data_IF_876111238833
#
_entry.id   IF_876111238833
#
_cell.length_a   1.000
_cell.length_b   1.000
_cell.length_c   1.000
_cell.angle_alpha   90.00
_cell.angle_beta   90.00
_cell.angle_gamma   90.00
#
_symmetry.space_group_name_H-M   'P 1'
#
loop_
_entity.id
_entity.type
_entity.pdbx_description
1 polymer ?
#
# COMPACT_ATOMS: atom_id res chain seq x y z
N UNK A 1 -3.37 -6.54 -1.44
CA UNK A 1 -2.14 -6.65 -2.16
C UNK A 1 -2.01 -8.13 -1.78
N UNK A 2 -1.26 -9.05 -2.73
CA UNK A 2 -1.93 -10.66 -2.87
C UNK A 2 -0.75 -10.92 -2.93
N UNK A 3 0.74 -10.83 -2.22
CA UNK A 3 2.12 -11.31 -2.45
C UNK A 3 2.04 -13.14 -2.00
N UNK A 4 2.50 -13.74 -2.46
CA UNK A 4 2.72 -15.03 -2.52
C UNK A 4 4.33 -15.41 -2.35
N UNK A 5 4.49 -16.17 -0.99
CA UNK A 5 5.64 -16.62 -0.62
C UNK A 5 5.77 -18.41 -1.20
N UNK A 6 7.29 -18.75 -2.02
CA UNK A 6 7.36 -20.13 -2.22
C UNK A 6 8.46 -20.41 -2.15
N UNK A 7 8.47 -21.51 -1.56
CA UNK A 7 9.55 -21.88 -0.99
C UNK A 7 10.56 -22.78 -2.09
N UNK A 8 11.45 -22.78 -2.36
CA UNK A 8 12.51 -23.83 -2.92
C UNK A 8 13.86 -24.85 -2.51
N UNK A 9 13.72 -25.58 -3.27
CA UNK A 9 15.24 -26.46 -2.80
C UNK A 9 16.83 -25.83 -3.79
N UNK A 10 17.05 -24.69 -2.63
CA UNK A 10 17.84 -24.03 -3.58
C UNK A 10 19.27 -23.95 -2.29
N UNK A 11 20.66 -23.82 -2.62
CA UNK A 11 21.71 -23.76 -2.12
C UNK A 11 22.35 -22.76 -2.25
N UNK A 12 22.92 -21.63 -1.90
CA UNK A 12 23.44 -20.33 -1.73
C UNK A 12 23.03 -19.42 -3.11
N UNK A 13 21.50 -19.09 -2.62
CA UNK A 13 21.20 -18.15 -3.67
C UNK A 13 21.48 -17.35 -3.17
N UNK A 14 21.68 -15.86 -4.05
CA UNK A 14 22.25 -14.57 -3.49
C UNK A 14 20.52 -13.88 -3.37
N UNK A 15 20.42 -13.30 -2.03
CA UNK A 15 19.66 -12.75 -1.78
C UNK A 15 19.54 -10.83 -1.55
N UNK A 16 18.46 -10.11 -2.04
CA UNK A 16 18.90 -9.06 -2.25
C UNK A 16 18.29 -8.45 -1.34
N UNK A 17 19.01 -7.43 -0.46
CA UNK A 17 19.24 -6.54 0.77
C UNK A 17 17.76 -5.50 0.41
N UNK A 18 16.98 -5.70 1.76
CA UNK A 18 15.59 -5.14 1.88
C UNK A 18 15.95 -3.69 2.36
N UNK A 19 15.28 -2.68 1.50
CA UNK A 19 15.41 -1.44 2.65
C UNK A 19 14.32 -1.41 3.48
N UNK A 20 14.18 0.01 4.24
CA UNK A 20 12.59 0.25 4.90
C UNK A 20 11.80 1.05 3.79
N UNK A 21 10.70 0.90 3.69
CA UNK A 21 10.24 1.63 2.60
C UNK A 21 9.57 2.65 3.32
N UNK A 22 9.31 2.78 4.59
CA UNK A 22 9.00 3.69 5.00
C UNK A 22 9.69 5.17 5.01
N UNK A 23 11.16 4.99 4.89
CA UNK A 23 12.23 5.99 4.67
C UNK A 23 12.39 6.40 3.62
N UNK A 24 11.85 5.96 2.69
CA UNK A 24 11.72 6.38 1.10
C UNK A 24 11.10 7.77 0.86
N UNK A 25 11.60 8.79 0.10
CA UNK A 25 11.10 9.75 -0.33
C UNK A 25 10.25 10.19 -1.59
N UNK A 26 9.14 11.15 -1.48
CA UNK A 26 8.75 11.59 -3.02
C UNK A 26 9.85 11.92 -3.85
N UNK A 27 9.82 11.95 -5.35
CA UNK A 27 10.87 12.08 -6.10
C UNK A 27 12.75 11.48 -6.04
N UNK A 28 12.56 10.29 -5.30
CA UNK A 28 13.80 9.56 -5.12
C UNK A 28 13.58 8.60 -6.30
N UNK A 29 14.83 8.19 -7.18
CA UNK A 29 14.64 7.57 -8.15
C UNK A 29 14.48 6.20 -7.97
N UNK A 30 13.90 5.31 -8.54
CA UNK A 30 13.59 4.28 -8.50
C UNK A 30 13.74 3.11 -9.82
N UNK A 31 13.92 1.39 -9.94
CA UNK A 31 14.32 0.94 -11.14
C UNK A 31 13.12 0.21 -10.54
N UNK A 32 12.42 -0.30 -11.56
CA UNK A 32 11.46 -1.42 -11.86
C UNK A 32 11.76 -2.54 -12.43
N UNK A 33 12.11 -3.85 -12.08
CA UNK A 33 12.53 -5.00 -12.33
C UNK A 33 11.97 -6.12 -12.61
N UNK A 34 11.63 -6.85 -13.88
CA UNK A 34 10.71 -7.79 -14.19
C UNK A 34 11.08 -8.64 -15.41
N UNK A 35 10.34 -9.48 -15.99
CA UNK A 35 10.72 -9.90 -16.77
C UNK A 35 9.11 -9.89 -17.91
N UNK A 36 8.88 -9.11 -18.17
CA UNK A 36 7.33 -8.86 -19.33
C UNK A 36 7.70 -9.50 -20.46
N UNK A 37 6.56 -9.99 -20.77
CA UNK A 37 6.66 -10.85 -22.35
C UNK A 37 7.37 -11.59 -22.41
N UNK A 38 8.01 -12.64 -21.60
CA UNK A 38 9.09 -13.27 -21.38
C UNK A 38 10.42 -13.05 -22.22
N UNK A 39 10.68 -11.64 -22.06
CA UNK A 39 11.71 -11.47 -22.86
C UNK A 39 12.70 -11.52 -21.90
N UNK A 40 14.10 -11.50 -21.88
CA UNK A 40 15.04 -11.55 -20.36
C UNK A 40 14.83 -10.03 -19.71
N UNK A 41 15.42 -10.13 -18.61
CA UNK A 41 15.03 -8.97 -17.52
C UNK A 41 15.03 -7.87 -17.81
N UNK A 42 13.56 -7.38 -17.75
CA UNK A 42 13.28 -5.69 -18.11
C UNK A 42 13.58 -5.07 -16.81
N UNK A 43 14.06 -3.61 -17.16
CA UNK A 43 14.54 -2.26 -15.96
C UNK A 43 13.91 -1.33 -16.65
N UNK A 44 12.86 -0.92 -15.63
CA UNK A 44 12.50 0.55 -16.37
C UNK A 44 12.70 1.77 -15.22
N UNK A 45 12.93 2.84 -14.95
CA UNK A 45 13.44 3.98 -14.84
C UNK A 45 12.68 4.96 -14.20
N UNK A 46 12.08 5.09 -13.29
CA UNK A 46 11.32 6.16 -12.72
C UNK A 46 11.57 6.90 -10.69
N UNK A 47 10.81 7.10 -10.66
CA UNK A 47 10.76 8.07 -9.43
C UNK A 47 9.48 7.62 -8.65
N UNK A 48 10.19 7.85 -7.14
CA UNK A 48 8.82 7.64 -6.43
C UNK A 48 8.11 8.98 -6.40
N UNK A 49 6.22 8.83 -6.94
CA UNK A 49 5.68 9.52 -7.30
C UNK A 49 4.89 9.91 -6.12
N UNK A 50 3.84 8.89 -5.14
CA UNK A 50 3.78 9.20 -4.34
C UNK A 50 4.10 8.03 -3.54
N UNK A 51 3.36 8.20 -1.46
CA UNK A 51 3.32 7.23 -1.05
C UNK A 51 2.36 6.98 -0.77
N UNK A 52 1.83 5.83 0.27
CA UNK A 52 0.44 5.17 0.93
C UNK A 52 -0.52 5.45 0.34
N UNK A 53 -0.86 5.18 -1.00
CA UNK A 53 -1.88 5.15 -2.16
C UNK A 53 -2.33 4.40 -1.42
N UNK A 54 -3.73 4.73 -1.78
CA UNK A 54 -5.55 3.47 -1.73
C UNK A 54 -6.02 3.75 -3.03
N UNK A 55 -6.44 2.52 -3.19
CA UNK A 55 -6.94 2.65 -5.02
C UNK A 55 -8.42 1.88 -4.66
N UNK A 56 -8.82 2.15 -3.24
CA UNK A 56 -9.89 1.55 -2.86
C UNK A 56 -10.15 0.23 -3.74
N UNK A 57 -9.67 -0.91 -4.06
CA UNK A 57 -10.07 -1.92 -4.41
C UNK A 57 -10.02 -3.37 -3.33
N UNK A 58 -8.80 -3.10 -2.64
CA UNK A 58 -8.82 -4.50 -2.08
C UNK A 58 -8.93 -4.80 -0.35
N UNK A 59 -9.12 -3.18 0.46
CA UNK A 59 -8.94 -3.62 2.11
C UNK A 59 -7.46 -2.91 2.11
N UNK A 60 -6.98 -3.36 3.16
CA UNK A 60 -5.61 -2.62 3.32
C UNK A 60 -4.77 -2.14 2.07
N UNK A 61 -4.69 -0.95 1.44
CA UNK A 61 -3.92 -0.18 0.45
C UNK A 61 -2.56 0.58 1.21
N UNK A 62 -1.78 0.31 0.88
CA UNK A 62 -0.69 1.39 0.98
C UNK A 62 0.03 1.70 0.41
N UNK A 63 0.09 1.60 -1.26
CA UNK A 63 1.28 1.39 -2.09
C UNK A 63 2.38 2.78 -2.12
N UNK A 64 3.50 2.14 -2.98
CA UNK A 64 4.36 3.19 -3.40
C UNK A 64 3.73 3.69 -5.11
N UNK A 65 3.78 4.82 -5.15
CA UNK A 65 3.37 5.27 -6.72
C UNK A 65 4.52 5.40 -7.78
N UNK A 66 4.80 4.98 -8.67
CA UNK A 66 5.97 5.20 -9.31
C UNK A 66 5.65 5.49 -11.06
N UNK A 67 6.47 5.76 -11.58
CA UNK A 67 5.92 6.60 -12.84
C UNK A 67 7.22 5.44 -13.75
N UNK A 68 7.97 4.94 -13.32
CA UNK A 68 8.12 3.83 -13.68
C UNK A 68 7.48 2.64 -14.72
N UNK A 69 7.60 2.37 -15.85
CA UNK A 69 6.30 1.81 -16.14
C UNK A 69 6.05 0.05 -16.23
N UNK A 70 5.35 0.23 -15.37
CA UNK A 70 4.49 -1.04 -15.11
C UNK A 70 3.99 -1.56 -15.60
N UNK A 71 4.61 -3.10 -16.62
CA UNK A 71 3.66 -3.28 -17.40
C UNK A 71 3.19 -4.67 -17.07
N UNK A 72 2.18 -5.72 -18.16
CA UNK A 72 1.91 -7.17 -17.78
C UNK A 72 3.66 -7.44 -17.90
N UNK A 73 3.57 -8.92 -16.85
CA UNK A 73 4.98 -9.64 -16.70
C UNK A 73 5.80 -8.86 -15.78
N UNK A 74 6.02 -7.43 -15.84
CA UNK A 74 6.77 -7.32 -14.31
C UNK A 74 6.16 -6.63 -12.86
N UNK A 75 5.13 -7.26 -12.94
CA UNK A 75 4.08 -7.84 -11.87
C UNK A 75 4.64 -8.96 -11.06
N UNK A 76 4.86 -8.61 -9.46
CA UNK A 76 5.91 -9.77 -8.51
C UNK A 76 7.23 -9.71 -8.50
N UNK A 77 7.71 -8.35 -9.54
CA UNK A 77 9.49 -8.39 -9.89
C UNK A 77 9.78 -6.60 -8.44
N UNK A 78 10.62 -6.72 -8.75
CA UNK A 78 11.41 -6.03 -7.40
C UNK A 78 10.94 -4.61 -8.19
N UNK A 79 10.61 -3.74 -6.96
CA UNK A 79 10.53 -2.51 -7.27
C UNK A 79 12.28 -1.59 -5.78
N UNK A 80 13.19 -1.64 -6.58
CA UNK A 80 14.52 -1.14 -6.04
C UNK A 80 14.84 -0.09 -6.00
N UNK A 81 15.88 0.90 -5.19
CA UNK A 81 16.24 1.81 -5.33
C UNK A 81 17.63 2.17 -5.99
N UNK A 82 18.30 3.63 -5.91
CA UNK A 82 19.58 3.41 -6.64
C UNK A 82 20.74 2.45 -6.08
N UNK A 83 20.51 2.15 -5.44
CA UNK A 83 21.44 1.09 -3.87
C UNK A 83 21.74 -0.31 -4.48
N UNK A 84 20.16 -0.31 -5.43
CA UNK A 84 19.94 -1.93 -6.10
C UNK A 84 19.10 -2.45 -4.48
N UNK A 85 19.01 -1.92 -3.61
CA UNK A 85 17.90 -2.17 -2.42
C UNK A 85 16.57 -2.39 -3.04
N UNK A 86 16.07 -3.54 -2.07
CA UNK A 86 14.18 -3.63 -2.35
C UNK A 86 13.66 -2.59 -1.88
N UNK A 87 12.74 -1.63 -2.23
CA UNK A 87 11.93 -0.92 -1.28
C UNK A 87 10.11 -1.35 -1.45
N UNK A 88 10.03 -2.30 -2.75
CA UNK A 88 8.64 -2.52 -2.55
C UNK A 88 8.39 -3.83 -3.73
N UNK A 89 7.23 -4.20 -4.20
CA UNK A 89 7.04 -5.42 -4.82
C UNK A 89 6.02 -4.78 -5.65
N UNK A 90 6.17 -4.64 -7.32
CA UNK A 90 5.59 -4.69 -8.60
C UNK A 90 4.55 -5.02 -8.48
N UNK A 91 3.28 -4.03 -8.64
CA UNK A 91 2.16 -4.82 -7.91
C UNK A 91 0.96 -4.52 -9.06
N UNK A 92 1.50 -3.82 -10.19
CA UNK A 92 -0.02 -3.09 -10.86
C UNK A 92 0.16 -2.17 -11.65
N UNK A 93 -0.78 -1.80 -12.51
CA UNK A 93 -0.76 -0.60 -13.25
C UNK A 93 -2.25 0.16 -13.23
N UNK A 94 -2.36 1.50 -12.84
CA UNK A 94 -3.68 2.11 -12.84
C UNK A 94 -4.05 2.52 -14.15
N UNK A 95 -5.22 2.12 -15.12
CA UNK A 95 -5.50 2.18 -16.29
C UNK A 95 -6.54 2.29 -16.88
N UNK A 96 -7.19 3.21 -17.91
CA UNK A 96 -8.64 3.25 -18.02
C UNK A 96 -8.31 2.26 -19.92
N UNK A 97 -6.85 2.26 -20.06
CA UNK A 97 -7.28 1.69 -22.08
C UNK A 97 -6.28 0.04 -21.16
N UNK A 98 -5.94 -0.30 -20.42
CA UNK A 98 -4.80 -1.66 -19.61
C UNK A 98 -3.46 -1.15 -20.11
N UNK A 99 -3.11 -0.12 -20.71
CA UNK A 99 -1.71 0.29 -20.98
C UNK A 99 -1.15 1.24 -20.22
N UNK A 100 0.17 1.13 -19.38
CA UNK A 100 0.80 2.28 -18.33
C UNK A 100 0.91 3.91 -18.95
N UNK A 101 0.30 4.16 -17.87
CA UNK A 101 -0.31 5.66 -18.42
C UNK A 101 0.44 6.56 -17.68
N UNK A 102 1.88 6.23 -16.80
CA UNK A 102 2.50 7.00 -15.78
C UNK A 102 2.47 6.70 -14.44
N UNK A 103 1.28 5.96 -14.29
CA UNK A 103 1.08 5.00 -13.13
C UNK A 103 1.11 3.44 -12.09
N UNK A 104 2.37 3.52 -11.96
CA UNK A 104 2.73 2.01 -11.90
C UNK A 104 2.63 2.15 -10.18
N UNK A 105 2.60 0.78 -9.84
CA UNK A 105 2.20 0.56 -7.82
C UNK A 105 2.90 -0.59 -7.67
N UNK A 106 3.48 -0.17 -6.06
CA UNK A 106 4.05 -1.28 -5.49
C UNK A 106 4.03 -1.45 -4.28
N UNK A 107 3.42 -3.20 -4.06
CA UNK A 107 3.72 -3.46 -2.72
C UNK A 107 4.76 -2.59 -1.79
N UNK A 108 4.74 -1.68 -0.82
CA UNK A 108 6.32 -1.39 0.35
C UNK A 108 6.64 -2.54 0.99
N UNK A 109 7.92 -2.60 1.00
CA UNK A 109 8.56 -3.63 1.68
C UNK A 109 8.16 -3.70 3.54
N UNK A 110 7.72 -2.49 3.77
CA UNK A 110 7.49 -2.39 4.89
C UNK A 110 5.93 -3.63 5.56
N UNK A 111 4.82 -3.49 4.22
CA UNK A 111 4.17 -3.97 4.36
C UNK A 111 4.58 -5.96 4.15
N UNK A 112 5.00 -6.09 3.00
CA UNK A 112 5.43 -7.40 2.44
C UNK A 112 6.58 -7.95 3.55
N UNK A 113 7.06 -7.35 4.40
CA UNK A 113 7.76 -8.18 5.64
C UNK A 113 6.75 -8.46 6.20
N UNK A 114 5.73 -8.08 7.39
CA UNK A 114 4.74 -8.47 8.15
C UNK A 114 3.97 -9.68 7.25
N UNK A 115 3.54 -9.41 5.37
CA UNK A 115 2.93 -10.58 4.90
C UNK A 115 4.07 -11.48 5.11
N UNK A 116 5.20 -11.97 4.83
CA UNK A 116 6.26 -12.79 5.02
C UNK A 116 6.25 -13.41 5.87
N UNK A 117 6.30 -12.77 7.14
CA UNK A 117 6.06 -12.73 8.61
C UNK A 117 4.88 -14.32 8.71
N UNK A 118 4.02 -13.40 8.22
CA UNK A 118 2.97 -14.63 8.97
C UNK A 118 2.75 -15.42 8.01
N UNK A 119 2.77 -15.29 6.96
CA UNK A 119 2.98 -16.84 5.88
C UNK A 119 4.34 -17.72 6.33
N UNK A 120 5.65 -17.26 6.91
CA UNK A 120 6.11 -18.18 7.38
C UNK A 120 5.81 -18.62 8.97
N UNK A 121 4.84 -18.01 9.68
CA UNK A 121 4.66 -18.49 10.77
C UNK A 121 2.83 -19.48 10.80
N UNK A 122 2.48 -18.85 10.37
CA UNK A 122 1.05 -19.28 10.59
C UNK A 122 0.35 -19.90 9.26
N UNK A 123 1.01 -19.94 8.45
CA UNK A 123 0.17 -19.91 6.72
C UNK A 123 -0.63 -19.05 6.11
N UNK A 124 -1.26 -18.33 6.96
CA UNK A 124 -2.11 -17.51 6.77
C UNK A 124 -1.95 -15.85 7.46
N UNK A 125 -2.09 -14.54 6.81
CA UNK A 125 -1.92 -13.11 7.14
C UNK A 125 -3.33 -12.91 8.33
N UNK A 126 -1.96 -12.68 9.28
CA UNK A 126 -2.86 -12.17 10.43
C UNK A 126 -3.50 -11.05 10.62
N UNK A 127 -4.74 -10.42 10.36
CA UNK A 127 -5.15 -8.94 10.08
C UNK A 127 -6.13 -8.57 11.63
N UNK A 128 -5.95 -7.83 12.21
CA UNK A 128 -6.55 -7.31 13.47
C UNK A 128 -7.54 -5.93 12.78
N UNK A 129 -8.67 -6.25 13.15
CA UNK A 129 -9.34 -4.95 13.06
C UNK A 129 -9.58 -4.49 14.28
N UNK A 130 -9.76 -2.56 13.97
CA UNK A 130 -9.97 -2.45 14.74
C UNK A 130 -11.60 -2.10 15.40
N UNK A 131 -12.76 -2.34 14.25
CA UNK A 131 -13.82 -2.79 14.40
C UNK A 131 -14.86 -1.40 14.21
N UNK A 132 -14.35 -0.74 13.29
CA UNK A 132 -15.01 1.28 13.40
C UNK A 132 -15.20 0.93 11.29
N UNK A 133 -16.12 1.69 11.06
CA UNK A 133 -15.93 2.07 9.88
C UNK A 133 -16.16 4.02 10.35
N UNK A 134 -15.05 4.28 9.39
CA UNK A 134 -14.17 5.55 9.29
C UNK A 134 -14.35 5.86 7.85
N UNK A 135 -14.09 7.48 7.85
CA UNK A 135 -13.66 8.28 6.62
C UNK A 135 -13.12 9.27 6.94
N UNK A 136 -12.31 10.02 5.76
CA UNK A 136 -11.45 10.98 6.19
C UNK A 136 -12.15 12.20 6.76
N UNK A 137 -11.80 12.70 7.98
CA UNK A 137 -12.75 13.88 8.40
C UNK A 137 -12.38 15.29 7.08
N UNK A 138 -11.76 15.27 6.14
CA UNK A 138 -11.95 16.26 5.15
C UNK A 138 -12.93 16.14 4.14
N UNK A 139 -13.16 14.45 3.87
CA UNK A 139 -14.16 14.20 3.16
C UNK A 139 -15.98 14.15 3.78
N UNK A 140 -15.44 14.34 4.83
CA UNK A 140 -16.70 14.25 5.90
C UNK A 140 -17.35 15.29 6.31
N UNK A 141 -16.71 16.87 6.02
CA UNK A 141 -17.11 17.54 6.03
C UNK A 141 -17.04 18.58 4.79
N UNK A 142 -16.53 18.35 4.10
CA UNK A 142 -16.91 19.08 2.63
C UNK A 142 -18.01 17.93 2.63
N UNK A 143 -18.41 16.95 2.69
CA UNK A 143 -19.54 16.15 1.83
C UNK A 143 -21.07 16.46 2.77
N UNK A 144 -20.86 17.20 4.33
CA UNK A 144 -22.05 17.82 4.98
C UNK A 144 -21.92 19.38 4.54
N UNK A 145 -21.34 19.93 4.18
CA UNK A 145 -21.08 21.67 3.66
C UNK A 145 -21.78 21.47 2.65
N UNK A 146 -21.77 20.43 1.55
CA UNK A 146 -22.67 20.62 0.36
C UNK A 146 -24.24 20.21 0.82
N UNK A 147 -23.99 19.89 1.87
CA UNK A 147 -25.66 19.40 2.19
C UNK A 147 -26.04 20.79 2.67
N UNK A 148 -25.73 21.75 3.43
CA UNK A 148 -25.85 23.20 3.75
C UNK A 148 -25.49 22.37 4.98
N UNK A 149 -25.23 21.65 5.84
CA UNK A 149 -24.44 21.31 7.22
C UNK A 149 -23.09 21.49 7.56
N UNK A 150 -23.02 22.82 8.45
CA UNK A 150 -21.57 23.33 8.61
C UNK A 150 -21.81 22.60 10.20
N UNK A 151 -20.02 21.73 10.07
CA UNK A 151 -19.67 21.01 10.61
C UNK A 151 -18.61 21.25 11.57
N UNK A 152 -17.94 21.18 12.38
CA UNK A 152 -16.57 21.65 13.06
C UNK A 152 -16.09 20.61 13.84
N UNK A 153 -15.36 19.98 13.45
CA UNK A 153 -14.69 18.64 14.28
C UNK A 153 -13.34 19.20 14.97
N UNK A 154 -13.05 20.25 14.97
CA UNK A 154 -11.94 21.04 15.61
C UNK A 154 -10.38 20.52 14.98
N UNK A 155 -10.54 19.96 13.92
CA UNK A 155 -9.51 19.30 12.62
C UNK A 155 -9.99 19.02 11.14
N UNK A 156 -9.14 19.22 10.19
CA UNK A 156 -9.35 18.74 9.25
C UNK A 156 -8.39 17.67 8.86
N UNK A 157 -7.70 16.79 9.47
CA UNK A 157 -6.54 15.45 9.40
C UNK A 157 -6.99 14.64 10.61
N UNK A 158 -7.47 13.56 10.44
CA UNK A 158 -7.73 12.41 11.16
C UNK A 158 -8.59 11.36 10.17
N UNK A 159 -9.41 10.32 11.10
CA UNK A 159 -10.57 9.71 10.21
C UNK A 159 -11.61 10.07 11.14
N UNK A 160 -12.69 10.45 11.01
CA UNK A 160 -13.92 10.30 11.93
C UNK A 160 -14.30 8.53 12.00
N UNK A 161 -14.84 8.55 12.72
CA UNK A 161 -15.45 7.16 13.16
C UNK A 161 -17.39 7.57 12.90
N UNK A 162 -17.37 7.17 12.15
CA UNK A 162 -18.89 6.76 11.52
C UNK A 162 -19.80 6.09 12.16
N UNK A 163 -19.02 4.79 12.61
CA UNK A 163 -19.92 3.48 13.05
C UNK A 163 -18.65 2.73 13.78
N UNK A 164 -19.17 2.41 15.06
CA UNK A 164 -18.32 1.23 15.74
C UNK A 164 -19.08 0.02 15.74
N UNK A 165 -18.45 -0.74 15.63
CA UNK A 165 -18.75 -2.37 15.46
C UNK A 165 -19.18 -2.90 16.88
N UNK A 166 -19.87 -3.62 17.11
CA UNK A 166 -20.42 -4.54 18.08
C UNK A 166 -19.28 -5.90 18.17
N UNK A 167 -19.16 -5.65 19.33
CA UNK A 167 -17.50 -6.99 20.13
C UNK A 167 -16.71 -6.61 19.61
N UNK A 168 -16.20 -5.42 19.12
CA UNK A 168 -15.05 -5.18 18.49
C UNK A 168 -14.00 -4.35 19.34
N UNK A 169 -12.66 -4.40 19.21
CA UNK A 169 -11.60 -3.90 20.04
C UNK A 169 -11.69 -2.42 19.90
N UNK A 170 -12.89 -1.62 19.56
CA UNK A 170 -13.11 -0.53 19.52
C UNK A 170 -14.10 -0.30 20.38
N UNK A 171 -15.03 -1.32 20.31
CA UNK A 171 -15.97 -0.77 21.42
C UNK A 171 -15.57 -1.15 22.97
N UNK A 172 -14.54 -1.97 23.01
CA UNK A 172 -13.56 -2.51 24.29
C UNK A 172 -12.79 -1.59 24.49
N UNK A 173 -12.81 -0.81 23.61
CA UNK A 173 -11.56 0.60 24.51
C UNK A 173 -12.00 1.62 24.28
N UNK A 174 -13.89 1.62 24.54
CA UNK A 174 -14.78 2.74 24.48
C UNK A 174 -14.95 3.61 23.45
N UNK A 175 -13.93 3.14 22.20
CA UNK A 175 -14.11 4.27 20.84
C UNK A 175 -15.85 4.49 20.50
N UNK A 176 -16.18 5.62 20.11
CA UNK A 176 -17.54 6.00 20.18
C UNK A 176 -17.59 6.59 18.93
N UNK A 177 -19.28 6.49 18.10
CA UNK A 177 -19.64 7.24 16.84
C UNK A 177 -19.32 9.20 16.74
N UNK A 178 -18.66 9.54 16.23
CA UNK A 178 -18.36 10.95 16.55
C UNK A 178 -16.65 11.19 16.75
N UNK A 179 -15.98 10.32 17.21
CA UNK A 179 -14.25 10.56 17.59
C UNK A 179 -14.11 10.65 16.77
N UNK A 180 -12.99 11.45 16.50
CA UNK A 180 -11.87 11.65 15.49
C UNK A 180 -10.29 11.10 15.88
N UNK A 181 -10.35 10.07 15.45
CA UNK A 181 -8.89 9.30 15.38
C UNK A 181 -7.62 10.34 14.50
N UNK A 182 -7.12 10.87 15.17
CA UNK A 182 -5.62 11.66 15.10
C UNK A 182 -4.75 10.80 15.20
N UNK A 183 -3.67 10.71 14.00
CA UNK A 183 -2.50 10.42 14.71
C UNK A 183 -1.56 10.57 15.81
#
# INVERSE_FOLDING_TARGET
SDPALIKIDGKNLPAITIANSDDIKVGEWVLAVGNPFNLTNTVTAGIVSAKARSLYQNGVESFIQTDAAINPGNSGGALVNTRGELIGINAMLYSQTGSFSGYGFAIPTSIMNKVVADLKQYGTVQRALIGIQGQDVKNYVDAKKDKGEDIDLGTMEGIYVAKVTEESAAEEAGMKEGDVITA
#
